data_IF_243574639181
#
_entry.id   IF_243574639181
#
_cell.length_a   1.000
_cell.length_b   1.000
_cell.length_c   1.000
_cell.angle_alpha   90.00
_cell.angle_beta   90.00
_cell.angle_gamma   90.00
#
_symmetry.space_group_name_H-M   'P 1'
#
loop_
_entity.id
_entity.type
_entity.pdbx_description
1 polymer ?
#
# COMPACT_ATOMS: atom_id res chain seq x y z
N UNK A 1 -17.33 6.38 -19.64
CA UNK A 1 -16.56 7.13 -18.38
C UNK A 1 -16.15 5.66 -17.41
N UNK A 2 -15.31 5.42 -18.18
CA UNK A 2 -15.42 3.58 -16.67
C UNK A 2 -14.39 4.36 -15.42
N UNK A 3 -15.33 3.74 -14.43
CA UNK A 3 -14.39 3.85 -12.73
C UNK A 3 -14.02 2.92 -12.44
N UNK A 4 -13.01 3.21 -11.87
CA UNK A 4 -12.20 1.64 -11.45
C UNK A 4 -12.02 2.00 -9.46
N UNK A 5 -12.41 1.52 -8.93
CA UNK A 5 -12.50 1.90 -7.47
C UNK A 5 -11.29 0.38 -6.76
N UNK A 6 -9.86 1.14 -6.02
CA UNK A 6 -9.07 0.71 -5.68
C UNK A 6 -9.14 0.13 -4.38
N UNK A 7 -10.10 0.24 -3.73
CA UNK A 7 -10.69 -0.02 -2.29
C UNK A 7 -9.53 -0.52 -1.90
N UNK A 8 -8.75 -0.47 -0.42
CA UNK A 8 -8.47 -1.06 0.53
C UNK A 8 -8.18 -2.92 0.78
N UNK A 9 -7.60 -3.41 0.31
CA UNK A 9 -7.07 -4.78 0.67
C UNK A 9 -7.23 -5.40 1.81
N UNK A 10 -8.33 -5.21 2.83
CA UNK A 10 -8.01 -5.92 3.97
C UNK A 10 -7.17 -7.29 4.53
N UNK A 11 -7.53 -8.30 2.94
CA UNK A 11 -6.99 -9.66 3.03
C UNK A 11 -5.42 -9.05 3.01
N UNK A 12 -5.02 -8.36 2.26
CA UNK A 12 -3.47 -8.30 1.47
C UNK A 12 -2.96 -7.71 3.33
N UNK A 13 -3.42 -6.54 3.76
CA UNK A 13 -3.11 -6.17 5.08
C UNK A 13 -3.22 -7.44 5.88
N UNK A 14 -3.88 -8.51 5.88
CA UNK A 14 -3.98 -9.57 6.83
C UNK A 14 -2.74 -10.72 7.03
N UNK A 15 -2.38 -10.55 5.51
CA UNK A 15 -1.27 -11.73 5.02
C UNK A 15 0.00 -10.83 5.30
N UNK A 16 0.01 -9.66 5.51
CA UNK A 16 1.49 -8.93 6.19
C UNK A 16 1.64 -8.76 7.24
N UNK A 17 0.54 -8.73 7.72
CA UNK A 17 0.47 -8.68 9.52
C UNK A 17 0.68 -10.31 9.95
N UNK A 18 0.76 -11.28 9.73
CA UNK A 18 0.53 -12.38 9.89
C UNK A 18 2.15 -12.47 9.70
N UNK A 19 2.61 -12.54 8.68
CA UNK A 19 4.29 -12.24 7.99
C UNK A 19 5.26 -11.60 9.29
N UNK A 20 4.81 -9.96 9.45
CA UNK A 20 5.45 -9.28 10.28
C UNK A 20 5.21 -9.50 11.76
N UNK A 21 4.27 -10.40 12.42
CA UNK A 21 4.06 -10.67 13.38
C UNK A 21 4.97 -12.36 13.64
N UNK A 22 4.91 -13.05 12.39
CA UNK A 22 5.79 -14.13 12.98
C UNK A 22 7.57 -13.70 13.16
N UNK A 23 7.97 -12.72 12.02
CA UNK A 23 9.06 -12.78 12.24
C UNK A 23 9.47 -12.03 13.33
N UNK A 24 8.78 -10.89 13.95
CA UNK A 24 8.88 -10.49 14.80
C UNK A 24 8.80 -11.09 16.09
N UNK A 25 7.91 -12.16 16.42
CA UNK A 25 8.09 -13.26 17.22
C UNK A 25 8.68 -13.98 17.21
N UNK A 26 9.66 -14.77 16.14
CA UNK A 26 10.81 -15.47 15.84
C UNK A 26 11.87 -14.97 16.48
N UNK A 27 12.36 -13.62 16.06
CA UNK A 27 13.49 -13.09 16.20
C UNK A 27 13.37 -12.92 17.81
N UNK A 28 12.39 -12.42 18.54
CA UNK A 28 12.33 -12.52 20.14
C UNK A 28 12.35 -13.63 20.36
N UNK A 29 11.84 -14.74 20.06
CA UNK A 29 12.54 -15.72 20.55
C UNK A 29 13.76 -16.38 20.43
N UNK A 30 14.78 -15.71 19.59
CA UNK A 30 15.82 -16.12 19.07
C UNK A 30 15.76 -17.29 18.44
N UNK A 31 15.02 -17.68 17.58
CA UNK A 31 14.87 -18.58 16.82
C UNK A 31 15.36 -18.07 15.54
N UNK A 32 16.42 -18.85 14.82
CA UNK A 32 16.65 -18.74 13.39
C UNK A 32 15.53 -18.67 11.97
N UNK A 33 14.95 -17.84 11.58
CA UNK A 33 14.18 -17.38 10.68
C UNK A 33 14.40 -17.98 9.12
N UNK A 34 13.97 -18.76 8.74
CA UNK A 34 14.48 -18.20 7.02
C UNK A 34 13.38 -17.37 7.14
N UNK A 35 13.16 -16.38 6.00
CA UNK A 35 12.27 -15.14 6.00
C UNK A 35 12.37 -15.63 4.65
N UNK A 36 10.86 -16.26 4.38
CA UNK A 36 10.78 -15.79 2.21
C UNK A 36 9.86 -14.91 2.23
N UNK A 37 11.26 -13.96 1.26
CA UNK A 37 11.10 -12.90 0.73
C UNK A 37 10.35 -13.05 -0.21
N UNK A 38 10.40 -14.25 -1.23
CA UNK A 38 10.08 -14.55 -2.50
C UNK A 38 8.19 -14.75 -2.45
N UNK A 39 7.81 -15.65 -1.26
CA UNK A 39 6.63 -14.80 -1.01
C UNK A 39 5.61 -14.36 -0.39
N UNK A 40 6.33 -12.88 0.24
CA UNK A 40 6.16 -11.50 0.33
C UNK A 40 6.27 -10.62 -1.09
N UNK A 41 7.16 -11.27 -2.17
CA UNK A 41 7.44 -10.48 -3.66
C UNK A 41 5.98 -11.02 -4.00
N UNK A 42 5.45 -12.03 -4.18
CA UNK A 42 4.36 -12.81 -4.64
C UNK A 42 3.12 -12.28 -3.82
N UNK A 43 2.80 -11.83 -2.70
CA UNK A 43 1.62 -10.89 -2.34
C UNK A 43 1.98 -9.88 -2.76
N UNK A 44 2.71 -9.07 -2.82
CA UNK A 44 2.49 -7.72 -3.52
C UNK A 44 2.66 -7.39 -5.06
N UNK A 45 3.14 -8.40 -5.59
CA UNK A 45 2.68 -8.39 -7.27
C UNK A 45 1.44 -9.18 -7.24
N UNK A 46 1.11 -10.13 -6.89
CA UNK A 46 -0.41 -10.19 -7.03
C UNK A 46 -1.59 -9.47 -6.53
N UNK A 47 -1.55 -8.79 -5.76
CA UNK A 47 -2.18 -7.59 -5.29
C UNK A 47 -2.09 -6.41 -6.42
N UNK A 48 -1.02 -5.57 -6.82
CA UNK A 48 -1.18 -5.01 -7.34
C UNK A 48 -1.50 -5.39 -9.31
N UNK A 49 -1.35 -6.45 -9.52
CA UNK A 49 -1.96 -7.41 -11.26
C UNK A 49 -3.29 -7.72 -11.32
N UNK A 50 -3.59 -8.09 -9.87
CA UNK A 50 -4.97 -8.14 -9.80
C UNK A 50 -5.98 -6.70 -9.76
N UNK A 51 -5.11 -5.54 -9.37
CA UNK A 51 -5.79 -4.37 -9.40
C UNK A 51 -5.93 -3.64 -10.67
N UNK A 52 -4.39 -4.25 -11.76
CA UNK A 52 -4.74 -3.53 -12.76
C UNK A 52 -5.47 -4.14 -13.86
N UNK A 53 -5.54 -6.17 -13.39
CA UNK A 53 -6.87 -6.19 -14.32
C UNK A 53 -8.26 -6.24 -14.23
N UNK A 54 -8.49 -4.69 -13.47
CA UNK A 54 -9.56 -4.75 -13.61
C UNK A 54 -9.96 -3.22 -14.42
N UNK A 55 -8.91 -3.04 -15.38
CA UNK A 55 -8.77 -2.21 -16.75
C UNK A 55 -8.28 -2.65 -18.24
N UNK A 56 -6.46 -3.64 -17.56
CA UNK A 56 -6.20 -4.19 -18.45
C UNK A 56 -6.08 -5.20 -18.66
N UNK A 57 -6.18 -5.45 -19.84
CA UNK A 57 -5.72 -7.20 -20.13
C UNK A 57 -4.96 -7.55 -19.92
N UNK A 58 -4.63 -9.17 -18.94
CA UNK A 58 -3.38 -10.12 -18.82
C UNK A 58 -2.29 -9.94 -19.70
N UNK A 59 -2.55 -9.72 -20.71
CA UNK A 59 -1.51 -10.01 -22.19
C UNK A 59 -0.96 -8.88 -21.99
N UNK A 60 -1.55 -7.70 -21.68
CA UNK A 60 -0.58 -6.00 -21.51
C UNK A 60 -0.36 -5.86 -20.21
N UNK A 61 -0.11 -6.88 -19.34
CA UNK A 61 0.16 -5.97 -17.91
C UNK A 61 1.89 -6.25 -18.21
N UNK A 62 2.34 -5.23 -17.51
CA UNK A 62 3.71 -5.30 -17.81
C UNK A 62 4.31 -6.10 -16.31
N UNK A 63 4.13 -7.49 -15.74
CA UNK A 63 4.82 -7.76 -14.94
C UNK A 63 6.20 -7.33 -14.37
N UNK A 64 6.95 -6.91 -15.29
CA UNK A 64 8.35 -6.40 -14.92
C UNK A 64 8.14 -5.33 -13.50
N UNK A 65 7.59 -4.14 -14.25
CA UNK A 65 7.21 -3.35 -13.52
C UNK A 65 6.77 -3.55 -12.23
N UNK A 66 5.57 -4.70 -11.85
CA UNK A 66 4.95 -4.59 -10.77
C UNK A 66 6.68 -5.20 -9.39
N UNK A 67 6.95 -6.55 -10.17
CA UNK A 67 8.10 -6.87 -9.82
C UNK A 67 9.03 -5.78 -9.23
N UNK A 68 9.62 -4.71 -9.77
CA UNK A 68 10.50 -3.60 -9.43
C UNK A 68 10.31 -3.05 -8.36
N UNK A 69 8.81 -2.43 -8.17
CA UNK A 69 7.81 -1.47 -7.54
C UNK A 69 8.18 -2.78 -6.22
N UNK A 70 7.82 -4.17 -5.84
CA UNK A 70 7.80 -5.04 -5.11
C UNK A 70 9.11 -4.85 -4.57
N UNK A 71 10.25 -5.16 -5.44
CA UNK A 71 11.74 -5.55 -4.86
C UNK A 71 12.57 -3.92 -3.90
N UNK A 72 11.50 -2.95 -4.43
CA UNK A 72 12.20 -1.49 -3.76
C UNK A 72 11.26 -1.85 -2.34
N UNK A 73 9.91 -2.34 -2.05
CA UNK A 73 9.50 -2.87 -0.53
C UNK A 73 9.88 -4.06 0.24
N UNK A 74 10.26 -5.09 -0.97
CA UNK A 74 11.41 -5.96 -0.11
C UNK A 74 12.35 -5.33 0.94
N UNK A 75 13.40 -4.28 0.25
CA UNK A 75 14.54 -3.73 0.68
C UNK A 75 13.96 -2.70 1.80
N UNK A 76 13.11 -2.40 1.93
CA UNK A 76 12.36 -1.55 3.01
C UNK A 76 12.36 -3.02 4.14
N UNK A 77 11.62 -3.79 3.97
CA UNK A 77 11.46 -4.74 4.95
C UNK A 77 12.98 -5.07 5.32
N UNK A 78 13.73 -5.59 4.55
CA UNK A 78 14.78 -6.26 5.23
C UNK A 78 15.58 -5.06 6.09
N UNK A 79 15.36 -4.01 5.44
CA UNK A 79 16.13 -2.72 6.46
C UNK A 79 15.43 -2.90 7.96
N UNK A 80 14.01 -2.99 7.90
CA UNK A 80 12.88 -2.86 8.68
C UNK A 80 13.71 -4.46 10.27
N UNK A 81 13.63 -5.69 9.37
CA UNK A 81 14.20 -6.49 9.73
C UNK A 81 15.63 -6.69 10.49
N UNK A 82 16.16 -5.60 9.82
CA UNK A 82 17.94 -5.55 10.56
C UNK A 82 18.03 -4.87 12.12
N UNK A 83 16.96 -3.57 11.85
CA UNK A 83 16.79 -2.52 12.96
C UNK A 83 15.88 -3.60 14.00
N UNK A 84 14.92 -4.42 13.81
CA UNK A 84 14.40 -4.91 14.82
C UNK A 84 15.01 -5.80 15.81
N UNK A 85 16.37 -6.72 14.44
CA UNK A 85 16.87 -7.65 15.92
C UNK A 85 17.71 -6.71 16.58
N UNK A 86 18.18 -5.22 16.92
CA UNK A 86 18.74 -4.62 17.42
C UNK A 86 18.11 -3.63 18.92
N UNK A 87 16.53 -3.65 18.25
CA UNK A 87 16.00 -3.09 19.39
C UNK A 87 15.03 -4.44 19.79
N UNK A 88 15.13 -5.66 19.79
CA UNK A 88 14.86 -6.37 20.58
C UNK A 88 15.85 -7.08 21.62
N UNK A 89 16.83 -6.84 21.23
CA UNK A 89 18.46 -6.95 22.03
C UNK A 89 18.44 -5.97 23.52
N UNK A 90 18.26 -5.12 22.58
CA UNK A 90 18.31 -3.86 23.90
C UNK A 90 17.41 -3.73 24.85
N UNK A 91 15.73 -4.61 24.45
CA UNK A 91 14.40 -3.97 24.83
C UNK A 91 14.01 -5.11 26.04
N UNK A 92 14.93 -6.61 25.60
CA UNK A 92 14.16 -8.07 25.67
C UNK A 92 13.56 -8.47 27.41
N UNK A 93 14.28 -7.59 28.22
CA UNK A 93 13.78 -7.52 29.70
C UNK A 93 12.46 -6.40 30.19
N UNK A 94 11.99 -5.83 28.60
CA UNK A 94 10.70 -5.41 29.14
C UNK A 94 9.38 -6.47 29.14
N UNK A 95 8.65 -6.27 30.11
CA UNK A 95 7.49 -7.21 30.17
C UNK A 95 6.53 -6.78 29.37
N UNK A 96 6.08 -5.79 28.48
CA UNK A 96 5.02 -5.39 27.81
C UNK A 96 5.92 -5.65 25.99
N UNK A 97 6.94 -5.78 25.63
CA UNK A 97 7.93 -6.17 24.48
C UNK A 97 7.09 -6.64 23.92
N UNK A 98 6.25 -8.07 24.43
CA UNK A 98 5.36 -8.67 22.53
C UNK A 98 4.32 -8.01 22.54
N UNK A 99 3.86 -7.03 23.14
CA UNK A 99 2.73 -6.26 22.91
C UNK A 99 3.06 -5.09 21.83
N UNK A 100 4.24 -4.93 22.63
CA UNK A 100 4.80 -3.05 21.36
C UNK A 100 5.19 -4.13 19.79
N UNK A 101 6.07 -5.23 20.19
CA UNK A 101 6.03 -5.97 18.46
C UNK A 101 4.94 -6.50 17.57
N UNK A 102 3.74 -6.75 18.74
CA UNK A 102 2.42 -7.11 17.80
C UNK A 102 1.95 -5.95 17.44
N UNK A 103 1.90 -4.67 18.05
CA UNK A 103 1.39 -3.22 17.20
C UNK A 103 2.01 -2.60 16.16
N UNK A 104 3.71 -3.14 16.47
CA UNK A 104 5.05 -2.54 15.51
C UNK A 104 4.38 -3.77 14.16
N UNK A 105 3.76 -4.57 14.51
CA UNK A 105 3.86 -5.68 13.10
C UNK A 105 2.16 -5.03 12.58
N UNK A 106 1.48 -4.83 13.72
CA UNK A 106 0.05 -4.06 12.69
C UNK A 106 0.37 -2.82 12.02
N UNK A 107 1.18 -1.99 12.46
CA UNK A 107 1.55 -0.85 12.05
C UNK A 107 2.46 -0.91 10.84
N UNK A 108 3.44 -1.85 10.60
CA UNK A 108 4.34 -1.84 9.57
C UNK A 108 3.27 -2.56 8.36
N UNK A 109 2.35 -3.95 8.87
CA UNK A 109 1.34 -4.06 7.63
C UNK A 109 0.31 -3.55 6.89
N UNK A 110 0.08 -2.52 7.44
CA UNK A 110 -0.22 -0.97 6.67
C UNK A 110 0.20 -0.21 6.12
N UNK A 111 1.39 0.24 6.88
CA UNK A 111 2.32 1.20 6.29
C UNK A 111 2.80 0.44 4.47
N UNK A 112 3.45 -0.73 4.92
CA UNK A 112 3.88 -1.44 3.90
C UNK A 112 3.08 -1.69 2.51
N UNK A 113 1.59 -1.75 2.89
CA UNK A 113 0.46 -2.00 1.62
C UNK A 113 0.80 -0.75 1.44
N UNK A 114 0.40 0.27 1.93
CA UNK A 114 0.01 1.82 1.33
C UNK A 114 1.26 2.11 0.83
N UNK A 115 2.56 1.92 1.33
CA UNK A 115 3.67 2.72 0.69
C UNK A 115 3.61 1.46 -0.92
N UNK A 116 3.39 0.61 -0.99
CA UNK A 116 3.31 -0.41 -2.20
C UNK A 116 2.07 0.09 -2.76
N UNK A 117 0.95 0.68 -2.37
CA UNK A 117 0.08 0.89 -3.37
C UNK A 117 0.17 2.31 -3.67
N UNK A 118 1.14 3.23 -2.57
CA UNK A 118 0.85 4.37 -3.66
C UNK A 118 2.17 4.76 -4.97
N UNK A 119 3.23 3.41 -5.04
CA UNK A 119 4.35 3.10 -5.92
C UNK A 119 2.84 2.26 -6.77
N UNK A 120 2.42 1.81 -6.93
CA UNK A 120 1.69 1.28 -7.59
C UNK A 120 0.47 2.10 -8.39
N UNK A 121 -0.03 3.55 -7.51
CA UNK A 121 -0.67 4.18 -8.66
C UNK A 121 -0.12 5.13 -9.50
N UNK A 122 1.21 5.55 -8.86
CA UNK A 122 1.97 6.91 -9.23
C UNK A 122 2.93 6.19 -10.18
N UNK A 123 3.14 4.51 -10.65
CA UNK A 123 4.19 3.96 -11.83
C UNK A 123 3.12 3.60 -12.76
N UNK A 124 2.34 3.03 -12.34
CA UNK A 124 1.43 2.03 -13.21
C UNK A 124 -0.14 2.88 -13.68
N UNK A 125 -0.17 3.27 -12.54
CA UNK A 125 -2.00 3.76 -13.03
C UNK A 125 -1.72 5.08 -13.73
N UNK A 126 -1.04 5.92 -13.24
CA UNK A 126 -1.01 7.42 -13.56
C UNK A 126 -0.39 7.52 -15.00
N UNK A 127 0.29 6.03 -15.31
CA UNK A 127 0.66 6.21 -17.00
C UNK A 127 -0.66 5.36 -18.05
N UNK A 128 -1.92 5.45 -17.50
CA UNK A 128 -2.93 5.03 -18.30
C UNK A 128 -4.54 5.77 -18.04
N UNK A 129 -4.38 6.57 -16.87
CA UNK A 129 -5.28 7.60 -16.71
C UNK A 129 -4.65 9.17 -15.74
N UNK A 130 -5.28 10.01 -16.02
CA UNK A 130 -4.91 11.29 -15.47
C UNK A 130 -6.00 12.00 -14.43
N UNK A 131 -6.60 11.59 -14.40
CA UNK A 131 -7.80 11.49 -12.64
C UNK A 131 -8.18 10.55 -11.66
N UNK A 132 -7.75 11.05 -10.49
CA UNK A 132 -8.90 10.08 -9.75
C UNK A 132 -9.19 10.96 -8.36
N UNK A 133 -10.43 10.60 -7.84
CA UNK A 133 -11.01 10.75 -6.78
C UNK A 133 -10.28 10.11 -5.68
N UNK A 134 -10.54 11.21 -4.28
CA UNK A 134 -9.89 10.53 -3.77
C UNK A 134 -10.89 10.04 -2.21
N UNK A 135 -10.70 8.59 -1.92
CA UNK A 135 -11.77 8.02 -0.97
C UNK A 135 -10.74 7.71 0.38
N UNK A 136 -11.68 7.87 1.88
CA UNK A 136 -11.58 7.37 2.92
C UNK A 136 -12.27 6.14 3.37
N UNK A 137 -11.46 5.32 4.18
CA UNK A 137 -12.10 4.89 5.08
C UNK A 137 -13.38 5.34 5.95
N UNK A 138 -13.36 6.43 6.25
CA UNK A 138 -14.34 6.81 6.90
C UNK A 138 -14.70 6.13 8.47
N UNK A 139 -13.61 6.21 9.12
CA UNK A 139 -13.25 5.43 10.30
C UNK A 139 -12.25 7.05 11.23
N UNK A 140 -12.36 6.37 12.67
CA UNK A 140 -11.94 6.99 13.63
C UNK A 140 -10.18 7.32 13.06
N UNK A 141 -9.84 6.85 12.50
CA UNK A 141 -8.32 6.89 12.03
C UNK A 141 -7.90 7.90 11.16
N UNK A 142 -8.76 8.18 9.77
CA UNK A 142 -8.44 8.87 9.11
C UNK A 142 -8.08 10.05 9.71
N UNK A 143 -6.81 10.66 9.50
CA UNK A 143 -7.01 12.15 9.48
C UNK A 143 -7.25 13.48 9.18
N UNK A 144 -7.86 14.41 9.66
CA UNK A 144 -8.60 15.24 9.31
C UNK A 144 -8.19 15.95 7.68
N UNK A 145 -7.00 16.32 8.13
CA UNK A 145 -6.63 16.58 5.96
C UNK A 145 -6.52 15.38 5.41
N UNK A 146 -7.17 14.41 5.36
CA UNK A 146 -7.13 13.16 4.38
C UNK A 146 -8.86 13.18 4.30
N UNK A 147 -9.31 13.44 5.36
CA UNK A 147 -10.88 13.64 5.36
C UNK A 147 -12.01 14.69 4.87
N UNK A 148 -10.52 15.91 4.66
CA UNK A 148 -10.96 17.25 3.88
C UNK A 148 -10.60 16.71 2.30
N UNK A 149 -10.05 15.69 1.85
CA UNK A 149 -9.67 15.11 0.55
C UNK A 149 -10.89 14.65 0.16
N UNK A 150 -11.96 13.60 0.93
CA UNK A 150 -12.86 12.46 0.48
C UNK A 150 -13.66 13.07 -0.36
N UNK A 151 -13.75 12.19 -1.75
CA UNK A 151 -14.79 12.68 -3.00
C UNK A 151 -14.37 14.00 -3.67
N UNK A 152 -12.77 14.12 -3.31
CA UNK A 152 -12.30 15.23 -4.13
C UNK A 152 -11.41 14.73 -5.56
N UNK A 153 -11.68 15.29 -5.99
CA UNK A 153 -10.88 14.83 -7.50
C UNK A 153 -9.78 15.57 -7.82
N UNK A 154 -8.59 15.02 -8.25
CA UNK A 154 -7.41 15.39 -8.33
C UNK A 154 -7.08 14.75 -9.60
N UNK A 155 -6.05 15.55 -9.88
CA UNK A 155 -4.75 15.05 -11.62
C UNK A 155 -3.76 14.45 -10.67
N UNK A 156 -2.77 13.50 -11.56
CA UNK A 156 -1.47 13.06 -10.90
C UNK A 156 -0.59 14.54 -10.43
N UNK A 157 -0.81 14.96 -11.78
CA UNK A 157 0.66 15.99 -11.64
C UNK A 157 0.39 17.19 -10.26
N UNK A 158 -0.87 17.52 -10.03
CA UNK A 158 -0.64 18.23 -8.55
C UNK A 158 -1.17 17.94 -7.68
N UNK A 159 -1.59 16.52 -7.53
CA UNK A 159 -2.06 15.78 -6.25
C UNK A 159 -0.68 15.99 -5.15
N UNK A 160 -0.69 16.63 -4.35
CA UNK A 160 0.41 17.07 -2.70
C UNK A 160 0.81 15.76 -2.40
N UNK A 161 -0.35 14.49 -2.44
CA UNK A 161 -0.22 13.52 -2.33
C UNK A 161 -1.09 12.33 -2.69
N UNK A 162 -0.55 10.98 -2.80
CA UNK A 162 -1.75 10.29 -3.26
C UNK A 162 -2.10 9.29 -2.25
N UNK A 163 -3.40 8.69 -2.39
CA UNK A 163 -3.44 7.70 -1.39
C UNK A 163 -2.64 6.54 -1.20
N UNK A 164 -2.61 6.34 0.48
CA UNK A 164 -1.55 5.18 0.66
C UNK A 164 -0.15 5.87 0.88
N UNK A 165 0.13 7.12 0.83
CA UNK A 165 1.68 7.86 0.70
C UNK A 165 1.99 7.79 2.62
N UNK A 166 1.00 8.57 3.15
CA UNK A 166 1.51 9.18 4.44
C UNK A 166 1.34 7.72 5.39
N UNK A 167 2.31 7.71 6.72
CA UNK A 167 1.92 6.84 7.16
C UNK A 167 0.97 5.95 7.96
N UNK A 168 1.02 4.93 7.51
CA UNK A 168 -0.32 4.02 8.19
C UNK A 168 -1.80 4.25 7.44
N UNK A 169 -1.59 5.27 6.26
CA UNK A 169 -2.57 5.56 5.71
C UNK A 169 -3.49 4.62 4.99
N UNK A 170 -4.81 4.25 4.61
CA UNK A 170 -5.75 3.36 3.96
C UNK A 170 -6.77 3.74 3.21
N UNK A 171 -6.97 4.76 3.12
CA UNK A 171 -7.41 5.85 1.47
C UNK A 171 -6.88 5.37 0.38
N UNK A 172 -7.93 5.22 -0.80
CA UNK A 172 -7.36 4.89 -1.39
C UNK A 172 -7.96 5.58 -2.80
N UNK A 173 -7.86 5.27 -4.08
CA UNK A 173 -8.38 6.02 -5.70
C UNK A 173 -9.18 5.42 -6.12
N UNK A 174 -10.16 6.42 -6.47
CA UNK A 174 -11.25 5.87 -7.61
C UNK A 174 -10.59 6.94 -8.77
N UNK A 175 -10.50 5.61 -9.69
CA UNK A 175 -9.82 6.12 -10.85
C UNK A 175 -10.42 6.09 -12.37
N UNK A 176 -10.20 7.25 -13.06
CA UNK A 176 -11.13 7.60 -13.66
C UNK A 176 -10.50 7.38 -15.38
N UNK A 177 -11.22 6.67 -16.39
CA UNK A 177 -10.96 6.44 -17.67
C UNK A 177 -12.11 7.12 -18.71
N UNK A 178 -11.59 7.99 -19.00
CA UNK A 178 -12.61 8.36 -19.96
C UNK A 178 -11.81 8.43 -21.28
N UNK A 179 -13.29 8.24 -22.00
CA UNK A 179 -13.26 7.61 -23.26
C UNK A 179 -13.37 8.48 -24.53
N UNK A 180 -13.63 10.09 -23.89
CA UNK A 180 -14.12 11.44 -25.02
C UNK A 180 -13.62 12.60 -24.00
N UNK A 181 -13.23 13.67 -24.69
CA UNK A 181 -12.91 14.90 -24.43
C UNK A 181 -13.96 15.82 -23.58
N UNK A 182 -15.49 15.28 -23.91
CA UNK A 182 -16.72 15.67 -22.96
C UNK A 182 -16.44 15.44 -21.49
N UNK A 183 -16.18 13.94 -21.44
CA UNK A 183 -15.43 13.30 -20.10
C UNK A 183 -15.13 13.91 -19.48
N UNK A 184 -13.79 14.50 -19.97
CA UNK A 184 -12.63 14.70 -19.48
C UNK A 184 -12.61 16.25 -18.91
N UNK A 185 -13.94 17.40 -19.81
CA UNK A 185 -14.36 18.50 -19.34
C UNK A 185 -15.08 18.18 -18.23
N UNK A 186 -15.95 17.24 -17.69
CA UNK A 186 -17.16 17.19 -17.11
C UNK A 186 -16.14 16.77 -15.77
N UNK A 187 -15.21 15.94 -16.02
CA UNK A 187 -14.33 15.51 -14.78
C UNK A 187 -13.62 16.93 -13.85
N UNK A 188 -13.19 18.12 -15.07
CA UNK A 188 -12.17 19.07 -14.81
C UNK A 188 -13.17 20.08 -14.19
N UNK A 189 -14.40 19.88 -14.61
CA UNK A 189 -15.43 21.29 -13.75
C UNK A 189 -15.65 20.76 -12.48
N UNK A 190 -15.53 19.16 -11.89
CA UNK A 190 -15.64 18.40 -10.86
C UNK A 190 -14.40 18.83 -10.15
N UNK A 191 -13.21 18.74 -10.69
CA UNK A 191 -11.97 18.57 -9.81
C UNK A 191 -11.12 20.33 -9.03
#
# INVERSE_FOLDING_TARGET
>A
MIKIDFKWEHKVEKRLFNFFRRTAFSIFSGKKTDIDYSNLTKIFVNYSISCEKKFKKIKNIDVKKHIEIAIKQIKEIKEWQNNLNNYIEENKEKDNLKDVLRNNAKFRSRNMLGNYYKDFLKEIVASESEYFEWNTMGDERVRPTHEARDGQIYNWDNAEIVPGEEPGCRCWATVYFPDSKEEIEDINQNS
#
